data_IF_469246564879
#
_entry.id   IF_469246564879
#
_cell.length_a   1.000
_cell.length_b   1.000
_cell.length_c   1.000
_cell.angle_alpha   90.00
_cell.angle_beta   90.00
_cell.angle_gamma   90.00
#
_symmetry.space_group_name_H-M   'P 1'
#
loop_
_entity.id
_entity.type
_entity.pdbx_description
1 polymer ?
#
# COMPACT_ATOMS: atom_id res chain seq x y z
N UNK A 1 -10.32 -10.38 20.29
CA UNK A 1 -8.84 -10.39 20.27
C UNK A 1 -8.30 -8.54 19.94
N UNK A 2 -7.74 -8.27 20.07
CA UNK A 2 -7.24 -7.12 19.39
C UNK A 2 -6.78 -7.20 18.12
N UNK A 3 -7.12 -7.02 17.01
CA UNK A 3 -6.63 -6.64 15.29
C UNK A 3 -5.68 -5.61 15.59
N UNK A 4 -4.16 -5.95 14.78
CA UNK A 4 -2.92 -5.45 15.04
C UNK A 4 -3.53 -4.42 13.76
N UNK A 5 -3.43 -2.83 14.38
CA UNK A 5 -3.49 -1.86 13.27
C UNK A 5 -2.17 -1.10 12.80
N UNK A 6 -2.32 -1.00 11.47
CA UNK A 6 -0.74 -0.66 11.23
C UNK A 6 -0.76 0.68 10.42
N UNK A 7 -0.40 1.63 9.99
CA UNK A 7 0.16 2.77 9.18
C UNK A 7 0.90 2.47 8.32
N UNK A 8 0.61 2.36 6.73
CA UNK A 8 1.55 2.06 5.86
C UNK A 8 2.17 3.34 5.09
N UNK A 9 3.33 3.70 5.10
CA UNK A 9 4.07 4.53 3.94
C UNK A 9 3.53 4.29 2.76
N UNK A 10 3.31 5.10 2.29
CA UNK A 10 2.70 6.05 0.57
C UNK A 10 4.12 4.81 -0.42
N UNK A 11 5.49 5.24 0.16
CA UNK A 11 6.31 4.81 -0.42
C UNK A 11 6.18 3.18 -1.17
N UNK A 12 6.07 2.72 0.68
CA UNK A 12 5.84 1.22 0.25
C UNK A 12 4.89 1.04 -0.38
N UNK A 13 3.39 1.43 -0.47
CA UNK A 13 2.27 1.03 -1.01
C UNK A 13 2.82 1.25 -2.32
N UNK A 14 3.41 2.27 -3.10
CA UNK A 14 4.11 2.21 -4.49
C UNK A 14 4.86 1.53 -4.79
N UNK A 15 5.89 1.27 -3.95
CA UNK A 15 6.78 -0.26 -4.26
C UNK A 15 6.12 -1.10 -4.04
N UNK A 16 5.09 -1.96 -3.54
CA UNK A 16 4.70 -3.21 -3.40
C UNK A 16 3.55 -3.04 -4.66
N UNK A 17 3.53 -2.40 -5.36
CA UNK A 17 2.86 -1.90 -7.13
C UNK A 17 3.72 -2.32 -8.27
N UNK A 18 4.77 -1.33 -8.24
CA UNK A 18 5.81 -1.46 -9.53
C UNK A 18 6.82 -2.66 -8.99
N UNK A 19 6.99 -3.11 -7.73
CA UNK A 19 8.01 -4.09 -7.62
C UNK A 19 7.71 -5.22 -7.97
N UNK A 20 9.05 -6.05 -7.47
CA UNK A 20 9.04 -7.32 -8.10
C UNK A 20 8.32 -8.73 -7.29
N UNK A 21 7.69 -9.65 -7.58
CA UNK A 21 6.64 -10.01 -6.70
C UNK A 21 7.22 -10.82 -4.96
N UNK A 22 8.86 -10.84 -5.28
CA UNK A 22 9.45 -11.04 -4.18
C UNK A 22 10.13 -9.74 -3.11
N UNK A 23 9.57 -8.40 -3.36
CA UNK A 23 9.99 -7.48 -2.63
C UNK A 23 9.56 -7.56 -1.18
N UNK A 24 9.77 -7.17 -0.47
CA UNK A 24 8.96 -7.00 1.29
C UNK A 24 7.91 -6.03 1.27
N UNK A 25 7.90 -4.81 0.58
CA UNK A 25 6.63 -4.13 -0.35
C UNK A 25 5.32 -4.84 -0.54
N UNK A 26 5.94 -5.81 -1.28
CA UNK A 26 5.12 -7.07 -1.96
C UNK A 26 4.50 -7.88 -0.72
N UNK A 27 5.52 -8.27 0.44
CA UNK A 27 4.61 -9.05 1.88
C UNK A 27 4.09 -8.28 2.18
N UNK A 28 4.47 -7.42 2.38
CA UNK A 28 3.35 -6.53 3.35
C UNK A 28 2.40 -6.31 2.79
N UNK A 29 1.75 -5.84 1.68
CA UNK A 29 0.85 -5.78 1.04
C UNK A 29 0.18 -7.06 0.73
N UNK A 30 0.34 -8.14 0.78
CA UNK A 30 -0.22 -9.62 0.93
C UNK A 30 -0.92 -9.52 1.89
N UNK A 31 0.11 -9.30 3.40
CA UNK A 31 -0.29 -9.45 4.43
C UNK A 31 -1.53 -9.07 4.70
N UNK A 32 -1.99 -7.56 4.36
CA UNK A 32 -2.80 -6.77 3.93
C UNK A 32 -3.92 -7.61 3.82
N UNK A 33 -3.72 -7.76 2.38
CA UNK A 33 -4.88 -8.68 1.76
C UNK A 33 -5.17 -10.12 2.19
N UNK A 34 -4.31 -10.44 3.00
CA UNK A 34 -4.77 -12.20 4.04
C UNK A 34 -5.56 -11.29 5.27
N UNK A 35 -5.71 -10.21 5.57
CA UNK A 35 -6.14 -9.78 6.86
C UNK A 35 -5.40 -10.10 7.78
N UNK A 36 -4.21 -10.30 7.90
CA UNK A 36 -3.20 -10.43 9.02
C UNK A 36 -3.32 -9.06 10.08
N UNK A 37 -3.53 -7.85 9.47
CA UNK A 37 -4.08 -6.22 10.43
C UNK A 37 -4.51 -5.82 9.26
N UNK A 38 -5.02 -4.80 10.11
CA UNK A 38 -5.96 -3.33 9.94
C UNK A 38 -5.27 -2.36 9.28
N UNK A 39 -5.21 -2.00 7.85
CA UNK A 39 -4.64 -0.59 7.56
C UNK A 39 -5.53 0.61 7.64
N UNK A 40 -4.85 1.31 9.14
CA UNK A 40 -5.22 3.02 9.30
C UNK A 40 -4.42 3.77 7.66
N UNK A 41 -5.44 4.15 7.64
CA UNK A 41 -5.45 5.24 6.61
C UNK A 41 -5.90 6.35 6.28
N UNK A 42 -5.85 7.57 6.29
CA UNK A 42 -6.42 8.80 6.31
C UNK A 42 -7.20 8.77 4.43
N UNK A 43 -7.98 10.24 4.63
CA UNK A 43 -8.76 10.05 3.34
C UNK A 43 -7.46 10.28 2.04
N UNK A 44 -7.17 11.83 2.68
CA UNK A 44 -6.17 12.42 1.58
C UNK A 44 -5.14 11.39 0.85
N UNK A 45 -4.58 10.72 1.28
CA UNK A 45 -3.37 9.70 1.11
C UNK A 45 -4.17 8.78 0.65
N UNK A 46 -5.49 8.38 0.48
CA UNK A 46 -6.17 7.51 -0.66
C UNK A 46 -6.22 8.45 -1.55
N UNK A 47 -7.01 9.57 -1.94
CA UNK A 47 -6.56 10.55 -2.95
C UNK A 47 -5.46 10.17 -4.15
N UNK A 48 -4.43 10.85 -3.04
CA UNK A 48 -2.80 10.90 -3.73
C UNK A 48 -2.22 9.58 -3.94
N UNK A 49 -2.61 8.35 -3.69
CA UNK A 49 -2.70 7.14 -4.45
C UNK A 49 -3.63 7.26 -5.26
N UNK A 50 -4.47 7.49 -5.83
CA UNK A 50 -5.02 7.63 -6.40
C UNK A 50 -5.14 8.09 -8.12
N UNK A 51 -4.53 9.15 -7.60
CA UNK A 51 -4.03 10.46 -8.47
C UNK A 51 -2.99 9.94 -8.86
N UNK A 52 -1.49 9.35 -8.15
CA UNK A 52 -0.50 8.55 -8.68
C UNK A 52 -0.74 7.72 -9.03
N UNK A 53 -1.77 7.18 -9.31
CA UNK A 53 -1.66 5.27 -10.20
C UNK A 53 -2.19 6.08 -11.43
N UNK A 54 -3.25 6.98 -11.67
CA UNK A 54 -3.54 7.42 -13.04
C UNK A 54 -3.23 8.43 -13.76
N UNK A 55 -1.91 9.12 -13.09
CA UNK A 55 -0.95 9.22 -13.53
C UNK A 55 -0.22 8.80 -14.62
N UNK A 56 -0.53 8.82 -16.22
CA UNK A 56 -0.24 8.33 -17.33
C UNK A 56 1.67 8.84 -17.37
N UNK A 57 2.39 7.88 -16.54
CA UNK A 57 4.18 7.44 -17.03
C UNK A 57 4.43 8.11 -18.23
N UNK A 58 4.19 9.21 -18.65
CA UNK A 58 4.62 10.03 -20.18
C UNK A 58 6.25 10.25 -19.85
N UNK A 59 6.47 8.86 -20.35
CA UNK A 59 7.92 9.17 -21.26
C UNK A 59 7.94 9.55 -22.60
#
# INVERSE_FOLDING_TARGET
MNEIEAVIDTNIFISALIGRAKSIPKVIINALYERKFSLVISLPLIRELEETLQDPKTE
#
